data_IF_820943278573
#
_entry.id   IF_820943278573
#
_cell.length_a   1.000
_cell.length_b   1.000
_cell.length_c   1.000
_cell.angle_alpha   90.00
_cell.angle_beta   90.00
_cell.angle_gamma   90.00
#
_symmetry.space_group_name_H-M   'P 1'
#
loop_
_entity.id
_entity.type
_entity.pdbx_description
1 polymer ?
#
# COMPACT_ATOMS: atom_id res chain seq x y z
N UNK A 1 -53.66 7.39 2.76
CA UNK A 1 -53.46 8.39 4.38
C UNK A 1 -52.30 7.37 5.23
N UNK A 2 -50.68 8.03 4.66
CA UNK A 2 -49.95 7.50 5.81
C UNK A 2 -49.79 7.91 7.08
N UNK A 3 -50.17 7.41 7.63
CA UNK A 3 -49.68 7.87 9.32
C UNK A 3 -48.12 7.85 9.09
N UNK A 4 -47.75 9.23 9.21
CA UNK A 4 -46.37 9.62 9.09
C UNK A 4 -45.48 9.15 10.84
N UNK A 5 -45.62 8.50 10.79
CA UNK A 5 -44.80 8.09 12.17
C UNK A 5 -43.62 8.78 12.08
N UNK A 6 -42.81 9.20 12.69
CA UNK A 6 -41.02 9.80 12.64
C UNK A 6 -40.77 8.27 13.50
N UNK A 7 -39.96 7.63 12.40
CA UNK A 7 -39.29 6.50 12.70
C UNK A 7 -37.46 6.76 13.36
N UNK A 8 -37.34 7.23 14.65
CA UNK A 8 -36.06 7.74 14.67
C UNK A 8 -34.69 6.94 14.60
N UNK A 9 -35.17 5.26 14.40
CA UNK A 9 -34.09 4.99 13.66
C UNK A 9 -33.76 4.77 12.29
N UNK A 10 -34.91 5.65 11.32
CA UNK A 10 -34.76 5.42 9.87
C UNK A 10 -34.24 7.13 9.87
N UNK A 11 -32.47 6.50 8.78
CA UNK A 11 -31.95 7.89 8.63
C UNK A 11 -31.47 7.45 6.69
N UNK A 12 -31.63 8.58 6.60
CA UNK A 12 -30.99 8.42 4.90
C UNK A 12 -30.18 9.74 4.92
N UNK A 13 -28.86 8.84 3.69
CA UNK A 13 -27.37 8.99 3.74
C UNK A 13 -27.10 9.80 2.87
N UNK A 14 -26.61 10.48 2.31
CA UNK A 14 -26.25 10.50 0.77
C UNK A 14 -24.59 10.97 0.95
N UNK A 15 -23.51 9.88 0.19
CA UNK A 15 -21.84 10.62 0.52
C UNK A 15 -21.43 10.85 -0.54
N UNK A 16 -20.80 12.06 -0.60
CA UNK A 16 -20.06 12.52 -1.83
C UNK A 16 -18.45 12.35 -1.54
N UNK A 17 -17.90 11.20 -2.34
CA UNK A 17 -16.52 11.20 -2.40
C UNK A 17 -15.67 11.64 -3.47
N UNK A 18 -14.36 11.83 -3.33
CA UNK A 18 -13.64 12.20 -4.29
C UNK A 18 -12.29 12.19 -3.83
N UNK A 19 -11.36 11.37 -4.76
CA UNK A 19 -10.20 11.16 -4.46
C UNK A 19 -9.49 11.81 -5.80
N UNK A 20 -8.10 12.41 -4.99
CA UNK A 20 -6.84 12.49 -6.38
C UNK A 20 -5.93 12.02 -5.42
N UNK A 21 -4.83 11.25 -6.31
CA UNK A 21 -3.86 10.83 -6.14
C UNK A 21 -2.74 11.40 -7.12
N UNK A 22 -1.31 11.71 -6.55
CA UNK A 22 -0.41 12.26 -7.60
C UNK A 22 1.29 11.47 -6.84
N UNK A 23 1.70 10.66 -8.26
CA UNK A 23 3.29 10.22 -8.09
C UNK A 23 4.10 10.48 -8.76
N UNK A 24 5.11 10.76 -8.18
CA UNK A 24 6.52 11.36 -8.81
C UNK A 24 7.43 10.15 -8.18
N UNK A 25 8.04 9.54 -9.24
CA UNK A 25 9.17 8.68 -8.98
C UNK A 25 10.63 9.02 -9.96
N UNK A 26 11.58 8.93 -9.44
CA UNK A 26 13.07 8.74 -9.89
C UNK A 26 14.13 7.41 -9.95
N UNK A 27 14.76 7.08 -10.76
CA UNK A 27 15.73 6.11 -10.83
C UNK A 27 16.59 6.20 -11.12
N UNK A 28 17.83 5.76 -10.71
CA UNK A 28 19.17 5.68 -11.56
C UNK A 28 20.01 4.35 -10.99
N UNK A 29 20.05 3.84 -11.77
CA UNK A 29 20.90 2.28 -11.60
C UNK A 29 22.77 2.76 -12.07
N UNK A 30 23.35 2.06 -11.69
CA UNK A 30 24.77 1.99 -11.88
C UNK A 30 25.01 0.73 -12.35
N UNK A 31 26.01 0.15 -13.48
CA UNK A 31 25.70 -1.66 -13.98
C UNK A 31 27.30 -1.39 -14.27
N UNK A 32 27.99 -2.18 -13.82
CA UNK A 32 29.48 -2.52 -13.43
C UNK A 32 29.62 -4.11 -14.29
N UNK A 33 30.03 -4.13 -15.60
CA UNK A 33 30.39 -5.48 -15.85
C UNK A 33 31.06 -6.18 -15.49
N UNK A 34 31.38 -7.22 -14.30
CA UNK A 34 32.49 -7.92 -13.97
C UNK A 34 33.12 -8.76 -15.18
N UNK A 35 32.18 -9.92 -15.35
CA UNK A 35 32.52 -10.40 -16.61
C UNK A 35 31.74 -10.80 -18.20
N UNK A 36 31.68 -11.31 -18.81
CA UNK A 36 31.17 -11.77 -20.47
C UNK A 36 29.77 -12.26 -19.19
N UNK A 37 29.30 -12.90 -18.59
CA UNK A 37 28.60 -13.71 -17.89
C UNK A 37 27.98 -12.89 -16.67
N UNK A 38 28.55 -12.07 -16.28
CA UNK A 38 27.99 -11.46 -14.82
C UNK A 38 28.14 -9.60 -14.93
N UNK A 39 27.41 -9.31 -14.01
CA UNK A 39 27.28 -8.02 -13.85
C UNK A 39 26.58 -8.06 -12.54
N UNK A 40 26.99 -6.66 -11.53
CA UNK A 40 26.89 -6.10 -10.42
C UNK A 40 26.44 -4.99 -10.94
N UNK A 41 25.11 -4.33 -10.25
CA UNK A 41 24.47 -3.24 -10.24
C UNK A 41 24.19 -2.25 -9.00
N UNK A 42 24.19 -1.20 -8.89
CA UNK A 42 23.30 -0.51 -7.74
C UNK A 42 22.33 0.42 -8.04
N UNK A 43 20.71 0.49 -7.60
CA UNK A 43 20.08 1.12 -7.82
C UNK A 43 19.58 1.92 -6.76
N UNK A 44 19.22 3.09 -7.22
CA UNK A 44 18.55 4.35 -5.97
C UNK A 44 17.45 4.41 -6.64
N UNK A 45 16.05 4.31 -5.79
CA UNK A 45 14.99 4.84 -6.23
C UNK A 45 14.29 5.55 -5.18
N UNK A 46 13.41 6.65 -5.94
CA UNK A 46 12.97 7.51 -4.87
C UNK A 46 11.94 7.56 -5.77
N UNK A 47 10.66 7.67 -4.40
CA UNK A 47 9.18 7.79 -4.93
C UNK A 47 8.49 8.70 -3.90
N UNK A 48 7.77 9.48 -4.27
CA UNK A 48 6.69 10.31 -3.68
C UNK A 48 5.45 10.43 -3.89
N UNK A 49 4.14 10.16 -3.02
CA UNK A 49 2.91 9.81 -3.53
C UNK A 49 2.11 10.64 -2.42
N UNK A 50 1.14 11.20 -2.97
CA UNK A 50 0.36 12.36 -2.76
C UNK A 50 -1.11 12.61 -2.83
N UNK A 51 -1.59 11.59 -1.75
CA UNK A 51 -3.27 11.30 -1.50
C UNK A 51 -4.02 11.75 -0.94
N UNK A 52 -5.10 12.98 -1.55
CA UNK A 52 -6.07 13.68 -1.20
C UNK A 52 -7.51 12.72 -1.26
N UNK A 53 -7.95 12.63 0.17
CA UNK A 53 -9.46 12.36 -0.29
C UNK A 53 -10.72 12.65 0.53
N UNK A 54 -11.86 12.79 0.05
CA UNK A 54 -12.62 13.79 1.06
C UNK A 54 -14.12 12.33 0.87
N UNK A 55 -14.45 12.53 1.82
CA UNK A 55 -16.38 11.77 1.94
C UNK A 55 -17.21 13.04 2.64
N UNK A 56 -17.86 13.85 2.14
CA UNK A 56 -19.24 14.32 2.37
C UNK A 56 -20.42 13.86 2.88
N UNK A 57 -20.64 13.80 3.66
CA UNK A 57 -21.83 12.54 4.25
C UNK A 57 -22.98 13.62 4.74
N UNK A 58 -24.32 13.79 3.65
CA UNK A 58 -25.19 14.87 4.06
C UNK A 58 -26.10 13.93 4.57
N UNK A 59 -27.24 14.38 6.02
CA UNK A 59 -28.09 13.50 6.62
C UNK A 59 -29.15 13.93 6.51
N UNK A 60 -30.48 13.45 5.92
CA UNK A 60 -31.94 14.05 5.11
C UNK A 60 -32.53 13.31 6.63
N UNK A 61 -32.37 12.90 7.74
CA UNK A 61 -33.37 12.47 8.22
C UNK A 61 -34.33 11.54 8.39
N UNK A 62 -35.52 11.86 8.31
CA UNK A 62 -36.30 10.88 7.40
C UNK A 62 -36.92 11.21 6.28
N UNK A 63 -36.38 12.08 5.56
CA UNK A 63 -36.66 13.01 3.71
C UNK A 63 -36.04 11.56 2.84
N UNK A 64 -37.01 10.68 2.30
CA UNK A 64 -36.90 9.83 1.28
C UNK A 64 -36.95 10.81 0.08
N UNK A 65 -36.93 11.86 -0.24
CA UNK A 65 -36.57 12.68 -1.65
C UNK A 65 -35.55 13.39 -1.43
N UNK A 66 -34.40 13.68 -0.55
CA UNK A 66 -33.22 13.73 -0.57
C UNK A 66 -32.94 15.19 -1.09
N UNK A 67 -33.72 16.06 -0.52
CA UNK A 67 -33.85 17.35 -1.13
C UNK A 67 -33.66 18.53 -0.04
N UNK A 68 -33.44 18.16 1.38
CA UNK A 68 -32.95 19.05 2.70
C UNK A 68 -32.18 17.86 3.13
N UNK A 69 -30.90 17.87 2.60
CA UNK A 69 -29.39 17.35 3.49
C UNK A 69 -28.69 18.16 4.44
N UNK A 70 -28.75 18.20 5.34
CA UNK A 70 -27.60 18.50 6.06
C UNK A 70 -26.51 17.95 6.15
N UNK A 71 -25.14 18.87 5.73
CA UNK A 71 -24.01 18.23 5.98
C UNK A 71 -23.58 17.46 7.54
N UNK A 72 -23.29 16.19 7.67
CA UNK A 72 -22.79 15.53 8.68
C UNK A 72 -20.94 15.10 9.26
N UNK A 73 -20.87 16.47 10.02
CA UNK A 73 -19.74 16.31 10.39
C UNK A 73 -18.99 15.05 11.06
N UNK A 74 -19.75 14.50 11.52
CA UNK A 74 -19.49 13.04 12.17
C UNK A 74 -19.33 12.22 11.48
N UNK A 75 -20.26 12.13 10.28
CA UNK A 75 -19.53 11.08 9.44
C UNK A 75 -18.76 11.42 7.99
N UNK A 76 -18.81 13.02 8.19
CA UNK A 76 -18.05 13.06 7.01
C UNK A 76 -16.33 13.18 6.92
N UNK A 77 -15.41 12.35 6.40
CA UNK A 77 -13.85 12.53 6.53
C UNK A 77 -13.27 13.23 5.31
N UNK A 78 -12.04 14.12 5.98
CA UNK A 78 -11.38 14.45 5.15
C UNK A 78 -9.77 13.51 5.53
N UNK A 79 -9.36 12.85 4.44
CA UNK A 79 -7.49 12.72 4.77
C UNK A 79 -6.94 13.06 3.83
N UNK A 80 -5.74 13.74 3.99
CA UNK A 80 -4.60 13.25 3.34
C UNK A 80 -3.38 12.86 3.75
N UNK A 81 -2.18 12.14 2.36
CA UNK A 81 -1.53 11.39 2.63
C UNK A 81 0.04 11.83 2.04
N UNK A 82 1.08 11.89 2.63
CA UNK A 82 2.45 12.19 2.09
C UNK A 82 3.24 11.05 2.12
N UNK A 83 3.31 10.32 1.24
CA UNK A 83 4.01 9.13 1.88
C UNK A 83 5.28 9.34 0.30
N UNK A 84 6.54 9.26 1.34
CA UNK A 84 7.63 9.59 0.67
C UNK A 84 8.81 8.18 0.50
N UNK A 85 9.55 7.48 -0.44
CA UNK A 85 10.03 6.23 -0.20
C UNK A 85 11.67 7.10 -1.01
N UNK A 86 12.53 6.20 -0.27
CA UNK A 86 13.84 6.20 -0.70
C UNK A 86 14.54 4.86 -0.65
N UNK A 87 14.66 4.07 -1.30
CA UNK A 87 15.39 2.77 -1.56
C UNK A 87 16.69 2.53 -2.26
N UNK A 88 17.21 1.67 -1.94
CA UNK A 88 18.62 1.53 -2.24
C UNK A 88 18.99 -0.14 -2.43
N UNK A 89 19.68 -0.21 -3.45
CA UNK A 89 19.89 -1.83 -3.23
C UNK A 89 21.42 -1.84 -4.03
N UNK A 90 21.95 -3.47 -3.78
CA UNK A 90 23.07 -4.07 -4.97
C UNK A 90 22.01 -5.08 -5.36
N UNK A 91 22.60 -5.54 -6.78
CA UNK A 91 21.99 -6.74 -7.46
C UNK A 91 22.94 -6.95 -8.11
N UNK A 92 23.18 -8.63 -8.06
CA UNK A 92 23.84 -9.39 -9.20
C UNK A 92 23.57 -10.59 -9.86
N UNK A 93 23.89 -10.34 -11.16
CA UNK A 93 23.26 -11.18 -12.57
C UNK A 93 24.29 -11.74 -12.75
N UNK A 94 23.69 -13.27 -13.02
CA UNK A 94 24.85 -14.04 -13.81
C UNK A 94 24.18 -14.81 -14.94
N UNK A 95 24.54 -15.10 -16.03
CA UNK A 95 24.15 -15.81 -17.04
C UNK A 95 25.15 -16.24 -17.82
N UNK A 96 25.08 -17.79 -18.17
CA UNK A 96 26.07 -18.12 -18.70
C UNK A 96 25.25 -19.68 -19.52
N UNK A 97 25.44 -19.81 -20.73
CA UNK A 97 24.65 -20.67 -20.94
C UNK A 97 23.40 -20.74 -21.27
N UNK A 98 22.38 -21.69 -20.52
CA UNK A 98 21.12 -21.89 -20.40
C UNK A 98 20.81 -21.40 -18.67
N UNK A 99 21.94 -21.52 -18.06
CA UNK A 99 21.52 -21.24 -16.59
C UNK A 99 21.52 -19.47 -16.53
N UNK A 100 21.07 -19.43 -15.02
CA UNK A 100 20.79 -17.89 -14.64
C UNK A 100 21.04 -17.86 -13.13
N UNK A 101 21.00 -16.97 -12.81
CA UNK A 101 20.90 -16.63 -11.14
C UNK A 101 21.03 -15.05 -10.91
N UNK A 102 20.22 -14.59 -10.22
CA UNK A 102 19.82 -13.15 -9.94
C UNK A 102 19.91 -13.11 -8.28
N UNK A 103 20.45 -12.05 -8.00
CA UNK A 103 20.13 -12.00 -6.29
C UNK A 103 19.92 -10.56 -6.33
N UNK A 104 19.06 -9.82 -5.83
CA UNK A 104 18.71 -8.36 -5.35
C UNK A 104 18.16 -8.24 -3.81
N UNK A 105 19.30 -7.37 -3.07
CA UNK A 105 18.68 -6.44 -1.96
C UNK A 105 18.47 -5.66 -2.24
N UNK A 106 17.31 -5.15 -1.15
CA UNK A 106 16.90 -3.73 -1.08
C UNK A 106 16.44 -3.25 0.07
N UNK A 107 17.02 -2.37 0.64
CA UNK A 107 16.84 -1.43 1.72
C UNK A 107 16.13 -0.30 1.41
N UNK A 108 14.76 0.00 2.41
CA UNK A 108 13.97 0.95 1.65
C UNK A 108 13.88 1.41 3.48
N UNK A 109 13.85 3.12 3.30
CA UNK A 109 13.53 4.27 3.83
C UNK A 109 11.95 4.62 3.58
N UNK A 110 11.09 4.46 4.18
CA UNK A 110 9.95 5.31 4.02
C UNK A 110 9.14 6.25 5.51
N UNK A 111 8.39 7.30 4.56
CA UNK A 111 8.04 8.05 5.40
C UNK A 111 6.67 8.79 5.00
N UNK A 112 5.66 8.39 6.38
CA UNK A 112 4.33 8.95 5.90
C UNK A 112 4.03 9.78 6.61
N UNK A 113 3.48 10.60 6.19
CA UNK A 113 3.10 12.23 6.98
C UNK A 113 1.36 12.10 6.27
N UNK A 114 0.68 11.77 7.09
CA UNK A 114 -0.69 11.84 7.30
C UNK A 114 -1.34 12.86 8.09
N UNK A 115 -2.51 13.33 7.07
CA UNK A 115 -3.62 14.00 8.35
C UNK A 115 -4.75 13.51 8.08
N UNK A 116 -5.80 13.43 9.45
CA UNK A 116 -7.40 12.66 9.18
C UNK A 116 -7.94 14.00 9.57
N UNK A 117 -9.35 14.09 9.28
CA UNK A 117 -10.12 15.19 9.66
C UNK A 117 -11.65 14.86 9.60
N UNK A 118 -12.30 14.60 10.80
CA UNK A 118 -13.64 13.85 11.05
C UNK A 118 -14.23 14.62 11.80
N UNK A 119 -14.58 14.05 13.16
CA UNK A 119 -15.48 14.41 14.09
C UNK A 119 -14.11 14.87 15.11
N UNK A 120 -12.83 14.37 14.62
CA UNK A 120 -11.64 14.97 15.78
C UNK A 120 -10.55 14.81 14.62
N UNK A 121 -9.61 16.00 14.57
CA UNK A 121 -8.39 16.05 13.96
C UNK A 121 -7.25 15.46 14.17
N UNK A 122 -6.63 14.28 13.65
CA UNK A 122 -5.37 13.69 13.62
C UNK A 122 -3.98 13.95 13.09
N UNK A 123 -3.02 13.81 13.31
CA UNK A 123 -2.14 14.12 12.52
C UNK A 123 -1.44 12.56 12.20
N UNK A 124 -0.60 12.08 11.92
CA UNK A 124 0.29 10.93 12.17
C UNK A 124 1.07 10.82 11.38
N UNK A 125 2.25 10.79 11.50
CA UNK A 125 4.07 11.01 11.73
C UNK A 125 4.65 9.59 11.52
N UNK A 126 5.30 8.84 10.52
CA UNK A 126 5.37 7.31 10.93
C UNK A 126 6.81 7.49 9.84
N UNK A 127 7.67 7.10 10.03
CA UNK A 127 8.67 6.27 9.45
C UNK A 127 9.14 4.86 9.63
N UNK A 128 9.44 3.80 8.07
CA UNK A 128 9.38 2.92 8.09
C UNK A 128 10.99 2.55 7.57
N UNK A 129 11.54 1.42 8.30
CA UNK A 129 12.90 0.77 7.47
C UNK A 129 12.63 -0.50 7.26
N UNK A 130 12.88 -0.82 5.80
CA UNK A 130 12.82 -2.18 5.40
C UNK A 130 13.38 -3.14 4.59
N UNK A 131 13.60 -4.22 4.78
CA UNK A 131 15.00 -4.70 4.28
C UNK A 131 14.33 -5.72 3.21
N UNK A 132 13.97 -6.04 2.06
CA UNK A 132 13.67 -6.90 1.18
C UNK A 132 14.85 -7.38 0.37
N UNK A 133 14.71 -8.19 -0.48
CA UNK A 133 15.20 -9.41 -1.73
C UNK A 133 14.41 -10.09 -2.39
N UNK A 134 15.15 -10.49 -3.24
CA UNK A 134 14.61 -10.90 -4.58
C UNK A 134 15.37 -11.66 -5.09
N UNK A 135 15.55 -13.29 -4.63
CA UNK A 135 16.80 -14.30 -5.17
C UNK A 135 15.88 -15.33 -6.25
N UNK A 136 16.27 -15.40 -7.62
CA UNK A 136 16.10 -16.25 -8.50
C UNK A 136 17.38 -17.64 -9.07
N UNK A 137 17.14 -18.50 -9.17
CA UNK A 137 18.08 -19.37 -10.03
C UNK A 137 17.36 -20.18 -11.21
N UNK A 138 17.84 -20.29 -12.09
CA UNK A 138 17.31 -21.46 -13.29
C UNK A 138 18.64 -22.03 -13.46
N UNK A 139 18.55 -23.41 -13.50
CA UNK A 139 19.90 -24.22 -13.27
C UNK A 139 19.31 -25.74 -13.90
N UNK A 140 19.97 -25.76 -15.48
CA UNK A 140 20.18 -27.52 -16.12
C UNK A 140 21.13 -28.22 -15.95
N UNK A 141 20.73 -29.05 -15.23
CA UNK A 141 21.68 -29.86 -14.79
C UNK A 141 22.08 -30.80 -15.49
N UNK A 142 21.31 -31.10 -16.92
CA UNK A 142 21.40 -32.05 -17.97
C UNK A 142 20.21 -31.89 -18.97
N UNK A 143 20.25 -32.30 -20.20
CA UNK A 143 19.37 -31.90 -21.29
C UNK A 143 17.67 -32.70 -20.18
N UNK A 144 17.86 -33.43 -19.25
CA UNK A 144 16.39 -33.83 -19.01
C UNK A 144 16.34 -33.53 -17.68
N UNK A 145 16.96 -32.78 -16.84
CA UNK A 145 17.04 -31.94 -15.26
C UNK A 145 17.20 -30.58 -15.39
N UNK A 146 16.18 -30.38 -15.05
CA UNK A 146 16.25 -28.16 -14.32
C UNK A 146 15.37 -27.92 -13.24
N UNK A 147 16.06 -27.07 -12.48
CA UNK A 147 15.97 -26.78 -11.11
C UNK A 147 15.74 -25.47 -11.60
N UNK A 148 14.22 -24.61 -10.61
CA UNK A 148 14.07 -23.35 -10.78
C UNK A 148 13.89 -23.28 -8.92
N UNK A 149 14.36 -22.18 -8.78
CA UNK A 149 14.10 -21.59 -7.37
C UNK A 149 13.77 -20.11 -7.39
N UNK A 150 12.93 -19.48 -6.69
CA UNK A 150 12.70 -18.20 -6.45
C UNK A 150 12.37 -17.83 -4.70
N UNK A 151 13.25 -17.23 -4.24
CA UNK A 151 12.82 -16.74 -2.86
C UNK A 151 12.76 -14.98 -2.64
N UNK A 152 11.77 -14.53 -2.33
CA UNK A 152 11.60 -12.73 -2.51
C UNK A 152 11.08 -12.40 -0.56
N UNK A 153 11.16 -11.38 -0.40
CA UNK A 153 10.93 -10.81 0.66
C UNK A 153 10.08 -9.78 0.59
N UNK A 154 8.68 -9.63 0.43
CA UNK A 154 8.05 -7.85 0.46
C UNK A 154 7.48 -7.41 1.77
N UNK A 155 7.56 -6.06 1.63
CA UNK A 155 7.18 -5.45 2.87
C UNK A 155 5.64 -4.86 2.36
N UNK A 156 4.59 -4.45 3.13
CA UNK A 156 3.35 -3.79 2.81
C UNK A 156 3.44 -2.64 4.43
N UNK A 157 3.39 -1.70 4.13
CA UNK A 157 3.45 -0.37 5.65
C UNK A 157 2.00 -0.26 5.25
N UNK A 158 1.46 -0.29 6.35
CA UNK A 158 -0.02 0.19 7.08
C UNK A 158 -0.37 1.22 6.32
N UNK A 159 -1.48 1.66 5.66
CA UNK A 159 -2.78 2.40 5.17
C UNK A 159 -2.58 3.35 6.16
N UNK A 160 -2.88 5.14 5.88
CA UNK A 160 -3.49 5.73 6.58
C UNK A 160 -4.86 5.46 7.24
N UNK A 161 -5.83 4.49 6.69
CA UNK A 161 -6.34 4.15 7.63
C UNK A 161 -6.53 3.18 8.56
N UNK A 162 -5.46 2.53 8.37
CA UNK A 162 -5.39 1.47 9.70
C UNK A 162 -4.77 1.56 10.45
N UNK A 163 -4.08 3.38 10.45
CA UNK A 163 -3.56 3.90 11.50
C UNK A 163 -4.58 4.37 12.09
N UNK A 164 -5.58 5.31 11.34
CA UNK A 164 -6.63 6.17 12.08
C UNK A 164 -7.24 5.72 13.70
N UNK A 165 -6.69 6.03 14.69
CA UNK A 165 -7.10 5.84 15.84
C UNK A 165 -8.31 6.52 16.15
N UNK A 166 -8.89 7.41 15.53
CA UNK A 166 -10.59 7.92 15.38
C UNK A 166 -11.76 6.77 15.20
N UNK A 167 -12.35 6.26 15.81
CA UNK A 167 -13.54 5.74 15.76
C UNK A 167 -14.45 5.97 14.45
N UNK A 168 -14.40 5.64 13.10
CA UNK A 168 -15.13 5.29 12.55
C UNK A 168 -16.75 4.77 12.47
N UNK A 169 -17.72 6.01 12.46
CA UNK A 169 -19.37 5.69 12.84
C UNK A 169 -20.03 5.95 11.27
N UNK A 170 -19.15 6.21 10.33
CA UNK A 170 -19.72 6.03 8.98
C UNK A 170 -20.60 4.82 8.68
N UNK A 171 -20.69 3.85 8.71
CA UNK A 171 -21.56 2.84 8.74
C UNK A 171 -21.70 2.51 10.47
N UNK A 172 -23.06 2.73 10.64
CA UNK A 172 -23.70 2.26 11.95
C UNK A 172 -23.49 0.70 12.49
N UNK A 173 -23.63 0.16 11.99
CA UNK A 173 -23.72 -1.29 11.29
C UNK A 173 -21.92 -2.22 11.72
N UNK A 174 -21.20 -1.41 11.11
CA UNK A 174 -19.46 -1.71 11.10
C UNK A 174 -18.77 -0.51 11.34
N UNK A 175 -19.19 -0.46 13.26
CA UNK A 175 -17.99 0.14 13.59
C UNK A 175 -15.95 0.01 13.25
N UNK A 176 -15.51 1.00 12.81
CA UNK A 176 -14.29 0.10 12.97
C UNK A 176 -13.30 1.47 13.38
N UNK A 177 -11.84 1.19 14.28
CA UNK A 177 -11.19 1.91 14.59
C UNK A 177 -9.84 1.52 13.65
N UNK A 178 -8.79 2.19 13.80
CA UNK A 178 -7.52 1.62 12.96
C UNK A 178 -6.61 1.44 14.74
N UNK A 179 -5.20 1.02 14.21
CA UNK A 179 -3.90 1.29 15.42
C UNK A 179 -2.78 1.98 14.82
N UNK A 180 -2.48 3.42 15.28
CA UNK A 180 -1.58 4.28 15.59
C UNK A 180 -0.13 3.50 14.98
N UNK A 181 -0.55 2.59 15.79
CA UNK A 181 1.33 1.54 16.51
C UNK A 181 1.25 0.19 15.46
N UNK A 182 0.61 0.11 14.40
CA UNK A 182 0.96 -0.84 13.77
C UNK A 182 2.81 -0.24 12.77
N UNK A 183 2.89 -1.66 12.57
CA UNK A 183 3.81 -1.80 11.84
C UNK A 183 4.08 -2.47 10.81
N UNK A 184 5.05 -2.83 9.35
CA UNK A 184 5.14 -3.08 8.44
C UNK A 184 4.69 -4.53 8.00
N UNK A 185 3.78 -5.04 7.56
CA UNK A 185 3.61 -6.58 7.12
C UNK A 185 5.17 -7.41 6.40
N UNK A 186 6.14 -8.19 6.80
CA UNK A 186 6.80 -8.57 6.20
C UNK A 186 5.40 -10.13 5.25
N UNK A 187 6.05 -9.96 3.92
CA UNK A 187 6.05 -11.56 3.20
C UNK A 187 6.60 -12.04 2.66
N UNK A 188 7.03 -13.53 3.11
CA UNK A 188 7.95 -14.28 2.37
C UNK A 188 7.67 -15.13 1.66
N UNK A 189 8.16 -15.40 0.27
CA UNK A 189 7.77 -16.67 -0.99
C UNK A 189 8.72 -16.97 -1.13
N UNK A 190 8.71 -18.47 -1.23
CA UNK A 190 9.84 -19.15 -1.35
C UNK A 190 8.62 -20.25 -2.48
N UNK A 191 9.82 -20.81 -3.43
CA UNK A 191 9.38 -21.74 -4.45
C UNK A 191 10.69 -22.58 -5.26
N UNK A 192 10.35 -23.38 -5.36
CA UNK A 192 11.61 -24.54 -5.68
C UNK A 192 10.45 -25.56 -7.18
N UNK A 193 11.13 -25.65 -8.61
CA UNK A 193 10.65 -26.40 -8.98
C UNK A 193 11.45 -27.69 -9.51
N UNK A 194 11.44 -28.68 -9.66
CA UNK A 194 12.40 -29.63 -10.46
C UNK A 194 11.49 -30.17 -11.60
N UNK A 195 12.24 -30.06 -12.78
CA UNK A 195 11.19 -30.97 -13.79
C UNK A 195 12.99 -31.48 -14.06
N UNK A 196 11.55 -32.69 -15.02
CA UNK A 196 12.61 -33.74 -15.33
C UNK A 196 11.47 -34.13 -16.88
N UNK A 197 12.42 -34.14 -18.04
CA UNK A 197 11.88 -34.68 -19.06
C UNK A 197 11.93 -36.24 -19.90
#
# INVERSE_FOLDING_TARGET
>A
NGDGTYNPYLRYLSNLSASNELGVGAEVEYTEPISKSSQFSLEYEFELSKDDSNRDTYNFGNDASYTNGEWDPRLSNIFTRDYMTHAVGPSFNWSKNRNSFVVELNYQHSILDGYIRSSQEQSIKRSYNDFTYFVRGMFYLNQQHSINFMARANTNNPGIQQLNSILDISDMQYMSTGNENLDPAYSHMVMLNYNFT
#
